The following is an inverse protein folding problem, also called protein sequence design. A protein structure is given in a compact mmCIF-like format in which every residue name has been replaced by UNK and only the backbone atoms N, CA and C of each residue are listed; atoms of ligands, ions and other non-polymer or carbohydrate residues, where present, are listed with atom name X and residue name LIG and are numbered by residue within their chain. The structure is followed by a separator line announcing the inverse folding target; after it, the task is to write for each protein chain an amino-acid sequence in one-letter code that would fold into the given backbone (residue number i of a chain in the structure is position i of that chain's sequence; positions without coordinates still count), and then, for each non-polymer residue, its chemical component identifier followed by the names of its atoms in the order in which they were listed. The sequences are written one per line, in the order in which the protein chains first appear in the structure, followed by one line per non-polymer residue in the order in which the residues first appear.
data_IF_379999808408
#
_entry.id   IF_379999808408
#
_cell.length_a   1.000
_cell.length_b   1.000
_cell.length_c   1.000
_cell.angle_alpha   90.00
_cell.angle_beta   90.00
_cell.angle_gamma   90.00
#
_symmetry.space_group_name_H-M   'P 1'
#
loop_
_entity.id
_entity.type
_entity.pdbx_description
1 polymer ?
#
# COMPACT_ATOMS: atom_id res chain seq x y z
N UNK A 1 -15.21 5.48 25.87
CA UNK A 1 -15.47 4.65 24.85
C UNK A 1 -13.85 4.29 24.70
N UNK A 2 -14.45 2.50 24.46
CA UNK A 2 -12.95 1.81 23.60
C UNK A 2 -12.50 2.62 23.13
N UNK A 3 -10.99 2.48 22.75
CA UNK A 3 -10.33 2.65 21.79
C UNK A 3 -10.32 2.44 20.04
N UNK A 4 -10.86 3.39 19.48
CA UNK A 4 -11.10 2.57 18.18
C UNK A 4 -9.61 2.49 17.46
N UNK A 5 -9.90 0.95 17.00
CA UNK A 5 -8.48 0.78 16.06
C UNK A 5 -8.28 1.88 15.15
N UNK A 6 -6.88 2.02 14.95
CA UNK A 6 -5.91 2.85 14.43
C UNK A 6 -4.99 2.68 13.03
N UNK A 7 -5.07 2.50 12.30
CA UNK A 7 -4.05 1.84 10.96
C UNK A 7 -3.50 2.85 10.32
N UNK A 8 -2.08 2.98 9.79
CA UNK A 8 -1.95 3.96 9.16
C UNK A 8 -1.02 3.20 7.41
N UNK A 9 -1.66 2.56 6.60
CA UNK A 9 -0.65 2.20 5.10
C UNK A 9 0.10 3.84 5.02
N UNK A 10 1.47 3.20 4.14
CA UNK A 10 1.86 4.20 3.89
C UNK A 10 2.79 3.80 2.19
N UNK A 11 2.15 4.56 1.19
CA UNK A 11 2.58 3.73 -0.02
C UNK A 11 3.14 5.70 -0.97
N UNK A 12 3.90 4.66 -2.10
CA UNK A 12 4.40 5.40 -3.04
C UNK A 12 3.76 6.25 -3.93
N UNK A 13 2.91 5.70 -4.53
CA UNK A 13 1.77 5.95 -5.58
C UNK A 13 0.18 5.75 -5.64
N UNK A 14 -0.34 6.92 -6.08
CA UNK A 14 -1.91 5.83 -6.34
C UNK A 14 -2.34 5.04 -7.33
N UNK A 15 -2.46 3.71 -6.47
CA UNK A 15 -3.04 2.34 -7.25
C UNK A 15 -1.93 1.06 -5.78
N UNK A 16 -0.85 1.56 -5.24
CA UNK A 16 -0.38 0.73 -4.03
C UNK A 16 -1.16 0.00 -3.11
N UNK A 17 -1.67 0.69 -2.75
CA UNK A 17 -2.72 0.62 -1.54
C UNK A 17 -3.64 -0.32 -2.16
N UNK A 18 -3.85 -0.09 -2.81
CA UNK A 18 -5.21 -1.55 -3.85
C UNK A 18 -4.74 -2.28 -3.91
N UNK A 19 -3.42 -2.65 -4.74
CA UNK A 19 -2.44 -3.77 -5.12
C UNK A 19 -2.42 -4.69 -3.95
N UNK A 20 -1.76 -3.95 -3.03
CA UNK A 20 -1.24 -4.29 -2.01
C UNK A 20 -1.91 -4.20 -0.95
N UNK A 21 -2.57 -4.07 -0.21
CA UNK A 21 -3.80 -3.71 1.18
C UNK A 21 -4.53 -3.73 0.84
N UNK A 22 -5.65 -3.91 -0.23
CA UNK A 22 -6.88 -3.43 -0.07
C UNK A 22 -7.71 -4.01 0.21
N UNK A 23 -7.62 -5.52 0.31
CA UNK A 23 -8.39 -6.65 1.24
C UNK A 23 -8.11 -5.79 2.50
N UNK A 24 -7.07 -6.10 3.05
CA UNK A 24 -6.99 -5.70 4.18
C UNK A 24 -7.45 -4.33 4.86
N UNK A 25 -7.32 -2.87 4.08
CA UNK A 25 -7.65 -1.91 4.61
C UNK A 25 -9.14 -2.13 4.52
N UNK A 26 -10.07 -2.41 3.42
CA UNK A 26 -11.68 -2.93 3.48
C UNK A 26 -12.03 -3.95 4.91
N UNK A 27 -11.09 -4.89 4.99
CA UNK A 27 -11.22 -5.53 6.10
C UNK A 27 -11.37 -4.49 7.43
N UNK A 28 -10.57 -3.85 7.87
CA UNK A 28 -10.61 -2.85 8.99
C UNK A 28 -11.66 -1.92 8.94
N UNK A 29 -11.74 -0.95 7.81
CA UNK A 29 -12.91 -0.18 7.36
C UNK A 29 -14.16 -0.73 8.03
N UNK A 30 -14.83 -1.94 7.37
CA UNK A 30 -15.89 -2.79 7.67
C UNK A 30 -16.36 -3.10 8.82
N UNK A 31 -14.74 -3.45 10.06
CA UNK A 31 -14.74 -3.34 11.19
C UNK A 31 -15.08 -2.42 12.26
N UNK A 32 -15.03 -0.63 11.38
CA UNK A 32 -15.04 0.26 12.38
C UNK A 32 -13.52 1.03 12.71
N UNK A 33 -12.67 0.50 12.48
CA UNK A 33 -11.07 1.05 12.42
C UNK A 33 -10.94 2.11 11.77
N UNK A 34 -10.36 3.22 11.98
CA UNK A 34 -10.02 4.30 11.56
C UNK A 34 -8.75 4.21 10.62
N UNK A 35 -8.87 3.92 9.18
CA UNK A 35 -7.67 3.63 8.59
C UNK A 35 -7.19 4.65 7.73
N UNK A 36 -6.07 5.52 7.65
CA UNK A 36 -5.42 6.18 6.81
C UNK A 36 -4.46 5.53 5.74
N UNK A 37 -4.86 6.44 4.76
CA UNK A 37 -3.45 5.77 3.86
C UNK A 37 -3.42 7.06 2.95
N UNK A 38 -1.53 7.32 3.44
CA UNK A 38 -0.57 8.11 3.04
C UNK A 38 -0.10 7.85 1.81
N UNK A 39 -0.19 8.67 0.53
CA UNK A 39 0.89 8.20 -0.45
C UNK A 39 1.60 9.20 -0.91
N UNK A 40 2.78 8.97 -1.00
CA UNK A 40 3.97 10.02 -1.12
C UNK A 40 4.10 10.72 -1.95
N UNK A 41 2.89 9.91 -3.28
CA UNK A 41 3.72 11.01 -4.79
C UNK A 41 2.09 11.27 -5.36
N UNK A 42 1.71 12.09 -6.28
CA UNK A 42 1.02 11.76 -7.25
C UNK A 42 1.18 10.66 -8.87
N UNK A 43 1.84 10.07 -9.06
CA UNK A 43 2.48 8.89 -9.94
C UNK A 43 2.71 9.61 -11.18
N UNK A 44 2.88 10.76 -11.24
CA UNK A 44 3.23 11.61 -12.65
C UNK A 44 4.17 11.33 -13.44
N UNK A 45 5.16 9.49 -13.18
CA UNK A 45 5.85 8.83 -14.69
C UNK A 45 4.92 8.21 -14.68
N UNK A 46 3.72 7.79 -14.05
CA UNK A 46 3.18 6.54 -14.54
C UNK A 46 2.95 6.33 -16.35
N UNK A 47 2.99 4.92 -16.45
CA UNK A 47 2.27 4.93 -18.01
C UNK A 47 0.99 5.11 -18.03
N UNK A 48 0.04 5.08 -18.72
CA UNK A 48 -1.05 5.17 -19.61
C UNK A 48 -1.70 3.81 -20.39
N UNK A 49 -2.94 2.96 -19.82
CA UNK A 49 -3.46 2.07 -20.79
C UNK A 49 -4.94 3.10 -21.15
N UNK A 50 -4.63 2.65 -22.37
CA UNK A 50 -5.95 3.15 -23.57
C UNK A 50 -5.75 4.87 -23.49
N UNK A 51 -6.46 5.10 -24.87
CA UNK A 51 -6.10 6.12 -25.63
C UNK A 51 -6.74 7.09 -25.01
N UNK A 52 -7.86 7.20 -24.29
CA UNK A 52 -8.84 8.60 -23.72
C UNK A 52 -7.53 9.47 -23.26
N UNK A 53 -6.60 9.06 -22.23
CA UNK A 53 -5.88 9.69 -21.32
C UNK A 53 -4.39 9.60 -22.11
N UNK A 54 -4.19 8.91 -23.06
CA UNK A 54 -2.55 8.85 -23.26
C UNK A 54 -1.73 10.27 -23.89
N UNK A 55 -2.88 11.53 -23.63
CA UNK A 55 -1.93 12.45 -23.95
C UNK A 55 -1.50 13.39 -22.43
N UNK A 56 -2.56 12.23 -21.14
CA UNK A 56 -1.44 13.00 -19.71
C UNK A 56 -0.21 12.51 -18.80
N UNK A 57 0.70 11.75 -19.59
CA UNK A 57 1.63 11.15 -19.93
C UNK A 57 2.72 12.18 -19.52
N UNK A 58 3.85 12.18 -18.80
CA UNK A 58 4.96 12.96 -19.01
C UNK A 58 5.52 13.27 -19.92
N UNK A 59 5.72 12.84 -20.77
CA UNK A 59 6.55 12.97 -22.23
C UNK A 59 5.63 13.82 -23.54
N UNK A 60 4.17 14.27 -23.15
CA UNK A 60 3.10 14.52 -23.61
C UNK A 60 2.69 16.31 -22.57
N UNK A 61 1.35 16.00 -22.11
CA UNK A 61 1.15 17.30 -21.59
C UNK A 61 1.95 16.88 -19.91
N UNK A 62 2.13 15.87 -19.46
CA UNK A 62 2.79 16.00 -17.77
C UNK A 62 1.88 16.07 -17.12
N UNK A 63 0.36 15.68 -17.27
CA UNK A 63 -0.71 16.31 -16.25
C UNK A 63 -0.94 14.78 -15.83
N UNK A 64 -0.71 13.69 -15.80
CA UNK A 64 -1.13 12.19 -15.19
C UNK A 64 -1.73 12.27 -14.07
N UNK A 65 -0.70 13.05 -12.80
CA UNK A 65 -0.65 12.97 -11.70
C UNK A 65 -1.71 13.25 -11.23
N UNK A 66 -2.18 14.49 -11.83
CA UNK A 66 -2.88 15.56 -11.22
C UNK A 66 -4.70 14.55 -11.63
N UNK A 67 -4.60 14.07 -12.79
CA UNK A 67 -6.01 12.88 -12.95
C UNK A 67 -5.67 11.92 -12.12
N UNK A 68 -4.57 11.28 -11.41
CA UNK A 68 -4.69 10.09 -10.77
C UNK A 68 -4.90 10.57 -9.36
N UNK A 69 -5.41 11.43 -8.89
CA UNK A 69 -5.73 12.37 -7.71
C UNK A 69 -7.43 11.38 -7.51
N UNK A 70 -8.30 11.80 -8.97
CA UNK A 70 -9.56 11.39 -8.89
C UNK A 70 -9.28 9.47 -9.20
N UNK A 71 -8.55 9.04 -9.54
CA UNK A 71 -9.20 7.69 -9.30
C UNK A 71 -8.77 7.23 -7.76
N UNK A 72 -6.96 7.50 -7.10
CA UNK A 72 -7.37 7.39 -6.06
C UNK A 72 -8.26 7.64 -4.68
N UNK A 73 -8.64 8.36 -5.19
CA UNK A 73 -10.46 9.33 -4.14
C UNK A 73 -11.16 8.23 -4.74
N UNK A 74 -11.90 7.98 -5.74
CA UNK A 74 -12.46 6.88 -5.94
C UNK A 74 -12.40 5.61 -5.88
N UNK A 75 -10.85 5.02 -5.56
CA UNK A 75 -10.37 3.92 -5.23
C UNK A 75 -10.66 3.65 -3.45
N UNK A 76 -10.08 4.64 -3.05
CA UNK A 76 -10.35 5.00 -1.30
C UNK A 76 -11.24 4.62 -0.74
N UNK A 77 -12.45 5.24 -1.38
CA UNK A 77 -13.75 5.49 -1.19
C UNK A 77 -14.67 4.12 -1.32
N UNK A 78 -14.25 2.88 -1.96
CA UNK A 78 -14.38 1.24 -2.69
C UNK A 78 -13.59 0.93 -1.12
N UNK A 79 -12.90 1.16 -0.84
CA UNK A 79 -12.16 0.87 0.75
C UNK A 79 -12.55 1.29 1.62
N UNK A 80 -13.37 2.18 1.74
CA UNK A 80 -14.01 2.91 3.08
C UNK A 80 -12.97 3.46 3.86
N UNK A 81 -12.10 4.35 2.88
CA UNK A 81 -11.17 5.53 3.10
C UNK A 81 -11.67 6.96 2.55
N UNK A 82 -12.33 7.80 3.45
CA UNK A 82 -13.27 9.33 2.98
C UNK A 82 -11.95 9.81 2.18
N UNK A 83 -10.57 9.84 1.97
CA UNK A 83 -9.92 11.14 1.46
C UNK A 83 -8.52 10.67 1.13
N UNK A 84 -7.79 10.84 -0.03
CA UNK A 84 -6.09 10.60 -0.14
C UNK A 84 -5.57 11.65 1.01
N UNK A 85 -4.63 11.18 1.40
CA UNK A 85 -3.59 12.48 2.07
C UNK A 85 -2.54 12.46 1.60
N UNK A 86 -2.18 13.01 1.02
CA UNK A 86 -0.49 13.57 -0.14
C UNK A 86 0.63 13.57 0.90
N UNK A 87 1.55 12.89 1.39
CA UNK A 87 2.77 13.19 1.95
C UNK A 87 3.37 14.50 1.91
N UNK A 88 3.10 15.37 2.65
CA UNK A 88 3.35 16.61 2.80
C UNK A 88 2.57 17.61 1.60
N UNK A 89 1.32 17.20 1.68
CA UNK A 89 1.01 18.00 0.57
C UNK A 89 0.87 17.62 -0.58
N UNK A 90 -0.33 17.36 -1.51
CA UNK A 90 -0.67 16.78 -3.04
C UNK A 90 0.63 17.46 -4.06
N UNK A 91 1.47 16.70 -4.59
CA UNK A 91 2.17 17.44 -5.61
C UNK A 91 3.58 18.03 -4.75
N UNK A 92 3.87 17.65 -3.52
CA UNK A 92 4.90 17.88 -2.91
C UNK A 92 6.18 17.16 -3.52
N UNK A 93 6.08 16.10 -3.52
CA UNK A 93 6.98 15.42 -4.57
C UNK A 93 6.42 15.18 -5.25
N UNK A 94 7.26 14.59 -6.45
CA UNK A 94 7.18 14.17 -7.54
C UNK A 94 7.67 12.60 -7.41
N UNK A 95 6.86 11.73 -8.25
CA UNK A 95 7.36 10.49 -8.43
C UNK A 95 8.55 10.62 -9.29
N UNK A 96 9.48 9.68 -8.74
CA UNK A 96 10.69 9.71 -9.23
C UNK A 96 11.39 8.54 -10.86
N UNK A 97 9.82 7.89 -11.25
CA UNK A 97 10.07 6.74 -11.92
C UNK A 97 10.73 6.02 -11.98
N UNK A 98 10.52 4.87 -12.76
CA UNK A 98 11.67 3.80 -12.42
C UNK A 98 12.84 4.20 -12.95
N UNK A 99 13.95 3.23 -12.14
CA UNK A 99 15.24 3.16 -12.13
C UNK A 99 16.12 3.72 -14.08
N UNK A 100 16.76 4.49 -14.15
CA UNK A 100 17.05 4.96 -15.16
C UNK A 100 16.39 6.02 -16.35
N UNK A 101 15.12 5.94 -15.56
CA UNK A 101 14.03 7.17 -16.28
C UNK A 101 14.79 8.89 -16.09
N UNK A 102 14.67 9.53 -17.39
CA UNK A 102 15.65 11.07 -17.01
C UNK A 102 14.96 11.77 -16.06
N UNK A 103 15.89 12.70 -15.07
CA UNK A 103 15.35 13.47 -14.21
C UNK A 103 14.60 14.65 -14.75
N UNK A 104 13.86 14.95 -14.01
CA UNK A 104 12.87 16.22 -14.24
C UNK A 104 12.92 17.32 -13.69
N UNK A 105 12.16 18.43 -13.95
CA UNK A 105 12.27 20.04 -13.25
C UNK A 105 11.82 20.03 -12.18
N UNK A 106 10.85 18.93 -11.66
CA UNK A 106 10.14 19.58 -9.74
C UNK A 106 10.76 18.22 -9.26
N UNK A 107 11.15 18.69 -7.55
CA UNK A 107 12.13 17.72 -7.04
C UNK A 107 11.34 16.62 -7.07
N UNK A 108 12.18 15.22 -7.43
CA UNK A 108 11.47 14.05 -6.88
C UNK A 108 11.59 13.30 -5.34
N UNK A 109 10.96 12.61 -5.25
CA UNK A 109 10.42 11.86 -3.91
C UNK A 109 11.85 11.02 -3.49
N UNK A 110 12.75 11.02 -4.53
CA UNK A 110 14.01 10.12 -3.74
C UNK A 110 14.80 11.37 -3.79
N UNK A 111 14.90 12.18 -4.03
CA UNK A 111 15.76 13.22 -3.68
C UNK A 111 15.43 14.54 -2.81
N UNK A 112 14.81 14.34 -2.36
CA UNK A 112 14.30 15.00 -1.28
C UNK A 112 14.51 15.21 -0.15
N UNK A 113 14.75 16.28 0.65
CA UNK A 113 15.41 16.34 2.33
C UNK A 113 14.64 15.56 3.15
N UNK A 114 15.46 14.61 3.16
CA UNK A 114 14.78 13.38 4.04
C UNK A 114 14.17 13.88 5.57
N UNK A 115 15.13 15.14 5.84
CA UNK A 115 14.41 15.77 7.26
C UNK A 115 13.14 16.27 7.02
N UNK A 116 12.54 16.66 6.29
CA UNK A 116 11.32 17.39 5.40
C UNK A 116 10.55 16.03 5.37
N UNK A 117 10.86 14.66 4.36
CA UNK A 117 9.72 13.69 4.46
C UNK A 117 9.27 12.99 5.46
N UNK A 118 10.33 12.90 6.17
CA UNK A 118 10.70 12.56 7.70
C UNK A 118 9.33 12.93 8.62
N UNK A 119 9.86 14.25 8.69
CA UNK A 119 9.01 15.61 9.49
C UNK A 119 7.71 15.46 9.49
N UNK A 120 7.31 15.26 7.69
CA UNK A 120 5.72 15.06 7.16
C UNK A 120 5.13 13.84 7.71
N UNK A 121 6.03 12.76 7.67
CA UNK A 121 5.21 11.71 8.16
C UNK A 121 5.12 11.44 9.78
N UNK A 122 5.90 12.53 10.80
CA UNK A 122 6.18 11.81 11.93
C UNK A 122 4.91 13.00 12.43
N UNK A 123 4.35 14.18 11.79
CA UNK A 123 3.64 14.82 12.07
C UNK A 123 2.07 13.88 11.62
N UNK A 124 1.89 13.26 10.55
CA UNK A 124 0.93 12.18 10.47
C UNK A 124 0.39 11.79 11.98
N UNK A 125 1.92 10.64 11.83
CA UNK A 125 1.66 9.92 13.39
C UNK A 125 1.57 10.25 14.45
N UNK A 126 2.06 11.37 14.57
CA UNK A 126 2.12 11.95 15.97
C UNK A 126 0.24 12.20 15.96
N UNK A 127 -0.13 12.87 14.87
CA UNK A 127 -1.77 13.12 14.57
C UNK A 127 -2.99 12.04 14.97
N UNK A 128 -2.80 10.95 14.55
CA UNK A 128 -3.44 10.26 13.75
C UNK A 128 -3.10 9.12 15.20
N UNK A 129 -1.94 9.07 15.73
CA UNK A 129 -1.23 8.02 16.85
C UNK A 129 -2.06 6.84 16.54
N UNK A 130 -1.67 5.94 15.32
CA UNK A 130 -1.87 4.59 14.38
C UNK A 130 -1.07 3.56 15.39
N UNK A 131 -2.06 2.68 15.88
CA UNK A 131 -1.53 1.57 16.52
C UNK A 131 -0.85 0.49 15.72
N UNK A 132 -0.88 0.42 14.70
CA UNK A 132 -0.08 -0.22 13.16
C UNK A 132 0.36 0.71 12.54
N UNK A 133 1.29 1.08 11.90
CA UNK A 133 2.01 1.51 10.47
C UNK A 133 2.40 0.07 9.58
N UNK A 134 2.10 0.18 8.89
CA UNK A 134 1.67 -0.70 6.96
C UNK A 134 3.26 0.07 5.96
N UNK A 135 3.94 -0.72 5.80
CA UNK A 135 4.61 -0.03 4.43
C UNK A 135 5.66 -0.80 3.49
N UNK A 136 6.39 -0.76 2.70
CA UNK A 136 6.58 -1.63 2.01
C UNK A 136 8.48 -2.51 3.21
N UNK A 137 8.71 -3.56 2.80
CA UNK A 137 10.07 -4.11 2.87
C UNK A 137 11.36 -2.93 2.75
N UNK A 138 12.43 -3.50 2.93
CA UNK A 138 13.70 -2.93 2.45
C UNK A 138 13.94 -2.73 0.94
N UNK A 139 13.69 -3.93 0.63
CA UNK A 139 13.42 -4.04 -1.23
C UNK A 139 12.74 -3.37 -2.26
N UNK A 140 11.92 -2.78 -1.32
CA UNK A 140 10.38 -1.88 -1.86
C UNK A 140 9.35 -2.78 -2.94
N UNK A 141 9.82 -4.15 -2.79
CA UNK A 141 9.04 -5.12 -2.65
C UNK A 141 9.86 -5.70 -4.42
N UNK A 142 9.09 -4.94 -5.71
CA UNK A 142 9.70 -5.26 -6.89
C UNK A 142 10.96 -4.10 -7.06
N UNK A 143 11.40 -3.53 -6.33
CA UNK A 143 12.76 -2.62 -6.55
C UNK A 143 12.19 -1.27 -7.12
N UNK A 144 10.92 -0.76 -6.94
CA UNK A 144 11.27 0.94 -7.35
C UNK A 144 11.62 1.78 -6.40
N UNK A 145 12.53 2.46 -7.11
CA UNK A 145 12.94 3.89 -6.04
C UNK A 145 12.43 4.03 -5.19
N UNK A 146 11.08 4.36 -5.42
CA UNK A 146 10.07 5.19 -4.70
C UNK A 146 9.70 3.97 -3.29
N UNK A 147 9.02 3.20 -3.68
CA UNK A 147 9.02 2.14 -2.48
C UNK A 147 10.02 1.71 -2.06
N UNK A 148 11.52 1.65 -2.01
CA UNK A 148 12.61 1.31 -0.89
C UNK A 148 12.77 3.43 -0.85
N UNK A 149 12.50 4.22 -0.76
CA UNK A 149 12.30 5.58 -0.33
C UNK A 149 11.37 5.55 0.68
N UNK A 150 10.02 4.73 0.00
CA UNK A 150 8.35 5.32 1.02
C UNK A 150 9.24 3.90 2.68
N UNK A 151 9.49 3.01 2.18
CA UNK A 151 10.03 2.41 2.94
C UNK A 151 10.90 3.21 4.04
N UNK A 152 12.17 3.74 3.60
CA UNK A 152 13.00 4.54 4.40
C UNK A 152 12.82 5.52 5.27
N UNK A 153 11.95 6.31 4.96
CA UNK A 153 10.57 7.31 5.02
C UNK A 153 9.88 6.81 6.32
N UNK A 154 9.19 5.84 5.82
CA UNK A 154 8.62 5.07 7.52
C UNK A 154 9.56 4.68 8.04
N UNK A 155 10.38 3.64 7.88
CA UNK A 155 11.26 3.07 8.88
C UNK A 155 11.43 4.40 10.15
N UNK A 156 12.32 5.49 9.19
CA UNK A 156 12.57 6.67 10.07
C UNK A 156 11.50 7.46 10.95
N UNK A 157 10.18 7.39 10.33
CA UNK A 157 9.08 8.43 10.78
C UNK A 157 9.10 7.60 12.17
N UNK A 158 8.77 5.94 12.06
CA UNK A 158 8.24 5.91 13.21
C UNK A 158 9.25 5.42 14.31
N UNK A 159 10.68 5.12 13.90
CA UNK A 159 11.29 5.68 15.20
C UNK A 159 11.43 6.77 15.81
N UNK A 160 11.44 8.07 14.93
CA UNK A 160 11.11 9.23 15.79
C UNK A 160 10.14 9.66 16.35
N UNK A 161 8.84 9.42 15.69
CA UNK A 161 7.72 9.81 16.50
C UNK A 161 7.53 9.76 17.71
N UNK A 162 8.12 8.90 18.72
CA UNK A 162 7.93 8.46 20.05
C UNK A 162 9.33 8.87 20.81
N UNK A 163 10.18 10.04 20.49
CA UNK A 163 10.86 10.82 20.85
C UNK A 163 10.27 12.30 21.49
N UNK A 164 10.14 12.60 22.79
CA UNK A 164 9.97 13.61 22.93
C UNK A 164 10.49 14.89 22.59
N UNK A 165 9.61 15.81 22.11
CA UNK A 165 9.55 17.43 21.89
C UNK A 165 10.13 17.56 22.71
N UNK A 166 11.85 18.37 21.98
CA UNK A 166 12.75 19.11 23.13
C UNK A 166 14.15 18.32 23.07
N UNK A 167 14.24 16.96 22.96
CA UNK A 167 15.32 16.12 22.49
C UNK A 167 15.59 15.66 21.27
N UNK A 168 14.25 16.10 20.22
CA UNK A 168 14.35 15.61 18.70
C UNK A 168 13.80 16.66 17.87
N UNK A 169 13.87 16.54 16.44
CA UNK A 169 14.14 17.52 15.63
C UNK A 169 12.51 17.56 15.09
N UNK A 170 11.53 17.48 15.28
CA UNK A 170 10.38 17.30 15.20
C UNK A 170 8.82 17.63 16.59
N UNK A 171 8.35 18.71 16.10
CA UNK A 171 7.24 19.26 16.71
C UNK A 171 5.80 17.93 17.09
N UNK A 172 5.24 18.34 17.98
CA UNK A 172 3.91 17.06 18.04
C UNK A 172 4.43 16.67 19.74
N UNK A 173 3.45 15.83 20.25
CA UNK A 173 3.32 15.01 21.22
C UNK A 173 3.83 13.66 20.49
N UNK A 174 4.30 13.33 21.19
CA UNK A 174 5.30 11.83 20.90
C UNK A 174 4.08 10.41 20.71
N UNK A 175 4.56 9.89 20.04
CA UNK A 175 3.72 8.70 19.37
C UNK A 175 4.61 7.28 19.41
N UNK A 176 4.44 6.16 20.56
CA UNK A 176 5.34 4.89 19.95
C UNK A 176 4.28 4.19 19.36
N UNK A 177 4.47 4.07 18.19
CA UNK A 177 4.03 2.99 17.51
C UNK A 177 3.67 1.73 18.03
N UNK A 178 2.93 1.03 18.04
CA UNK A 178 2.72 -0.16 18.95
C UNK A 178 3.07 -1.60 17.84
N UNK A 179 3.21 -1.53 16.63
CA UNK A 179 3.61 -2.84 15.71
C UNK A 179 3.40 -2.30 14.62
N UNK A 180 4.98 -2.33 13.89
CA UNK A 180 5.19 -1.51 12.29
C UNK A 180 5.28 -3.35 11.46
N UNK A 181 4.88 -3.19 9.95
CA UNK A 181 4.71 -4.03 9.28
C UNK A 181 5.39 -3.69 8.34
N UNK A 182 6.05 -4.81 7.06
CA UNK A 182 6.31 -4.68 5.82
C UNK A 182 4.78 -5.87 5.26
N UNK A 183 4.15 -5.10 3.94
CA UNK A 183 3.37 -5.70 3.32
C UNK A 183 4.44 -6.22 2.34
N UNK A 184 4.04 -8.18 2.00
CA UNK A 184 4.60 -8.51 1.47
C UNK A 184 3.93 -9.71 0.87
N UNK A 185 4.67 -10.19 -0.39
CA UNK A 185 4.00 -11.44 -1.21
C UNK A 185 4.12 -12.90 -0.86
N UNK A 186 3.70 -13.70 0.17
CA UNK A 186 4.16 -14.77 -0.09
C UNK A 186 4.18 -15.55 -1.35
N UNK A 187 5.17 -16.47 -1.89
CA UNK A 187 5.40 -16.79 -3.04
C UNK A 187 4.21 -17.78 -3.00
N UNK A 188 4.27 -18.91 -1.85
CA UNK A 188 3.12 -20.29 -1.80
C UNK A 188 1.82 -19.26 -2.16
N UNK A 189 1.12 -18.59 -1.63
CA UNK A 189 -0.29 -17.96 -1.72
C UNK A 189 -0.41 -17.69 -3.27
N UNK A 190 0.67 -17.08 -3.48
CA UNK A 190 0.52 -16.50 -5.01
C UNK A 190 0.69 -17.19 -6.23
N UNK A 191 1.83 -18.37 -6.14
CA UNK A 191 1.82 -19.29 -7.15
C UNK A 191 0.50 -20.35 -6.88
N UNK A 192 -0.44 -20.44 -5.79
CA UNK A 192 -1.33 -21.26 -5.65
C UNK A 192 -2.52 -20.31 -6.01
N UNK A 193 -2.97 -19.36 -5.88
CA UNK A 193 -3.69 -18.45 -6.82
C UNK A 193 -3.72 -18.57 -8.37
N UNK A 194 -2.60 -18.12 -8.93
CA UNK A 194 -2.28 -18.69 -10.04
C UNK A 194 -2.79 -19.67 -10.84
N UNK A 195 -2.55 -21.05 -9.96
CA UNK A 195 -2.68 -22.17 -10.40
C UNK A 195 -4.27 -22.53 -10.22
N UNK A 196 -4.90 -21.71 -10.03
CA UNK A 196 -6.79 -21.43 -10.11
C UNK A 196 -7.18 -20.75 -11.28
N UNK A 197 -6.33 -20.58 -11.82
CA UNK A 197 -6.88 -19.20 -13.03
C UNK A 197 -6.85 -20.63 -14.31
N UNK A 198 -7.96 -19.45 -15.18
CA UNK A 198 -8.30 -20.34 -16.16
C UNK A 198 -8.34 -19.00 -17.08
N UNK A 199 -8.39 -19.71 -18.59
CA UNK A 199 -8.73 -18.81 -19.86
C UNK A 199 -9.61 -17.53 -20.06
N UNK A 200 -10.61 -18.04 -19.17
CA UNK A 200 -11.92 -16.99 -18.98
C UNK A 200 -11.56 -15.72 -18.36
N UNK A 201 -10.06 -15.87 -16.82
CA UNK A 201 -10.24 -14.97 -16.23
C UNK A 201 -8.87 -14.02 -17.06
N UNK A 202 -8.56 -14.36 -17.94
CA UNK A 202 -7.51 -13.89 -19.06
C UNK A 202 -8.35 -12.74 -20.16
N UNK A 203 -7.26 -11.42 -20.56
CA UNK A 203 -7.64 -11.10 -21.84
C UNK A 203 -6.83 -11.96 -22.77
N UNK A 204 -6.91 -12.07 -24.11
CA UNK A 204 -5.92 -12.41 -24.66
C UNK A 204 -4.88 -12.56 -25.02
N UNK A 205 -4.74 -11.24 -24.91
CA UNK A 205 -3.38 -10.60 -24.73
C UNK A 205 -2.60 -10.19 -23.52
N UNK A 206 -3.21 -11.03 -22.55
CA UNK A 206 -2.31 -11.52 -21.40
C UNK A 206 -1.48 -12.60 -21.13
N UNK A 207 -0.19 -12.08 -20.46
CA UNK A 207 0.30 -13.38 -20.18
C UNK A 207 0.09 -13.74 -18.64
N UNK A 208 0.30 -14.37 -18.36
CA UNK A 208 1.05 -15.21 -16.57
C UNK A 208 2.39 -15.14 -16.38
N UNK A 209 3.18 -14.51 -15.32
CA UNK A 209 4.51 -13.82 -15.22
C UNK A 209 5.47 -15.17 -15.04
N UNK A 210 6.38 -15.46 -15.56
CA UNK A 210 7.40 -16.41 -15.44
C UNK A 210 7.63 -16.40 -13.81
N UNK A 211 7.43 -17.63 -13.64
CA UNK A 211 8.20 -17.73 -12.43
C UNK A 211 9.42 -16.78 -12.00
N UNK A 212 10.68 -17.39 -12.56
CA UNK A 212 12.19 -16.45 -12.62
C UNK A 212 11.68 -15.07 -12.46
N UNK A 213 10.60 -14.47 -13.18
CA UNK A 213 10.57 -13.03 -13.42
C UNK A 213 9.70 -12.59 -11.76
N UNK A 214 9.41 -13.51 -10.57
CA UNK A 214 8.77 -12.82 -9.58
C UNK A 214 10.06 -13.26 -8.58
N UNK A 215 10.80 -12.30 -8.16
CA UNK A 215 12.05 -12.50 -7.67
C UNK A 215 11.81 -12.05 -6.43
N UNK A 216 11.03 -11.09 -5.92
CA UNK A 216 10.76 -10.26 -4.57
C UNK A 216 9.29 -10.96 -3.56
N UNK A 217 9.25 -12.57 -3.62
CA UNK A 217 8.22 -13.11 -3.16
C UNK A 217 9.17 -13.79 -1.71
N UNK A 218 8.32 -14.07 -0.85
CA UNK A 218 8.29 -14.38 0.57
C UNK A 218 7.94 -15.90 0.75
N UNK A 219 9.41 -16.46 1.44
CA UNK A 219 8.46 -17.97 1.44
C UNK A 219 7.99 -17.93 3.20
N UNK A 220 7.44 -19.16 3.25
CA UNK A 220 6.11 -18.95 4.16
C UNK A 220 6.86 -19.16 6.15
N UNK A 221 7.80 -19.33 5.69
CA UNK A 221 8.83 -19.29 7.09
C UNK A 221 9.25 -17.83 7.51
N UNK A 222 9.13 -17.08 6.61
CA UNK A 222 9.79 -15.68 6.68
C UNK A 222 8.29 -14.47 6.68
N UNK A 223 7.19 -15.36 7.11
CA UNK A 223 5.77 -14.15 7.07
C UNK A 223 5.46 -14.38 8.41
N UNK A 224 5.32 -13.14 9.04
CA UNK A 224 5.05 -13.25 10.69
C UNK A 224 3.05 -12.88 10.76
N UNK A 225 2.63 -12.44 9.66
CA UNK A 225 1.08 -12.47 9.95
C UNK A 225 0.52 -12.78 8.37
N UNK A 226 -0.99 -12.69 8.12
CA UNK A 226 -1.90 -12.86 7.15
C UNK A 226 -3.23 -12.01 7.73
N UNK A 227 -3.90 -11.18 6.61
CA UNK A 227 -5.12 -10.69 6.93
C UNK A 227 -5.63 -11.77 6.19
N UNK A 228 -6.99 -12.60 6.39
CA UNK A 228 -7.68 -13.49 5.69
C UNK A 228 -8.96 -12.57 4.95
N UNK A 229 -9.20 -11.81 4.48
CA UNK A 229 -10.46 -11.01 4.20
C UNK A 229 -11.79 -11.72 3.67
N UNK A 230 -12.74 -11.25 4.36
CA UNK A 230 -13.98 -12.22 3.68
C UNK A 230 -14.41 -11.87 2.13
N UNK A 231 -15.49 -12.10 1.77
CA UNK A 231 -15.54 -12.03 0.24
C UNK A 231 -16.11 -10.33 0.21
N UNK A 232 -16.88 -9.82 0.93
CA UNK A 232 -17.34 -7.93 0.67
C UNK A 232 -15.45 -7.36 0.74
N UNK A 233 -14.88 -7.54 1.59
CA UNK A 233 -13.22 -6.66 1.29
C UNK A 233 -12.77 -7.37 0.13
N UNK A 234 -12.63 -8.74 -0.36
CA UNK A 234 -12.47 -8.55 -1.83
C UNK A 234 -12.96 -8.01 -2.76
N UNK A 235 -14.20 -8.04 -2.65
CA UNK A 235 -15.54 -7.27 -3.26
C UNK A 235 -14.90 -5.36 -3.82
N UNK A 236 -14.27 -5.43 -2.17
CA UNK A 236 -13.95 -3.66 -2.20
C UNK A 236 -12.38 -3.55 -3.30
N UNK A 237 -11.77 -4.24 -2.58
CA UNK A 237 -10.70 -4.37 -3.19
C UNK A 237 -10.18 -4.36 -4.90
N UNK A 238 -11.43 -5.36 -5.41
CA UNK A 238 -11.80 -5.31 -7.01
C UNK A 238 -12.11 -3.87 -7.19
N UNK A 239 -13.10 -3.46 -6.58
CA UNK A 239 -14.11 -1.83 -6.89
C UNK A 239 -12.74 -1.22 -7.12
N UNK A 240 -11.76 -1.06 -5.94
CA UNK A 240 -10.60 -0.01 -6.03
C UNK A 240 -9.83 -0.32 -7.13
N UNK A 241 -9.19 -1.66 -7.26
CA UNK A 241 -8.22 -1.67 -8.28
C UNK A 241 -9.10 -0.67 -9.50
N UNK A 242 -10.32 -1.73 -9.90
CA UNK A 242 -10.95 -0.87 -11.07
C UNK A 242 -11.00 0.54 -11.11
N UNK A 243 -10.93 1.21 -10.08
CA UNK A 243 -10.94 2.79 -10.23
C UNK A 243 -9.53 3.44 -10.66
N UNK A 244 -8.94 2.38 -10.50
CA UNK A 244 -7.13 3.13 -10.95
C UNK A 244 -7.58 2.83 -12.80
N UNK A 245 -8.38 3.63 -13.37
CA UNK A 245 -8.16 2.72 -14.76
C UNK A 245 -7.60 3.18 -15.59
N UNK A 246 -6.50 4.01 -15.44
CA UNK A 246 -5.08 4.69 -16.40
C UNK A 246 -4.43 3.50 -16.11
N UNK A 247 -3.56 2.12 -14.91
CA UNK A 247 -3.34 1.70 -14.22
C UNK A 247 -3.11 0.29 -14.51
N UNK A 248 -4.69 0.21 -14.03
CA UNK A 248 -4.99 -1.32 -13.67
C UNK A 248 -6.25 -1.71 -14.52
N UNK A 249 -6.53 -2.92 -15.14
CA UNK A 249 -7.57 -3.45 -15.79
C UNK A 249 -8.12 -4.54 -15.53
N UNK A 250 -9.11 -4.55 -14.86
CA UNK A 250 -9.94 -6.35 -14.67
C UNK A 250 -10.14 -7.11 -15.64
N UNK A 251 -9.65 -8.69 -15.67
CA UNK A 251 -9.85 -9.31 -16.15
C UNK A 251 -11.88 -9.75 -16.15
N UNK A 252 -11.96 -10.70 -16.83
CA UNK A 252 -13.07 -10.73 -17.66
C UNK A 252 -14.46 -11.21 -15.87
N UNK A 253 -13.64 -12.19 -15.32
CA UNK A 253 -14.03 -12.69 -14.28
C UNK A 253 -13.66 -11.71 -12.67
N UNK A 254 -13.30 -10.84 -13.35
CA UNK A 254 -12.41 -10.49 -11.85
C UNK A 254 -11.51 -10.54 -10.83
N UNK A 255 -11.04 -11.82 -11.31
CA UNK A 255 -10.17 -12.69 -10.28
C UNK A 255 -8.86 -12.38 -11.07
N UNK A 256 -8.52 -11.62 -11.89
CA UNK A 256 -7.33 -10.75 -11.95
C UNK A 256 -7.44 -9.64 -12.38
N UNK A 257 -6.22 -9.22 -12.48
CA UNK A 257 -5.60 -7.96 -13.01
C UNK A 257 -4.60 -7.97 -13.87
N UNK A 258 -4.10 -6.60 -14.69
CA UNK A 258 -3.11 -6.73 -15.26
C UNK A 258 -2.78 -4.97 -15.24
N UNK A 259 -1.34 -4.82 -15.50
CA UNK A 259 -1.13 -3.00 -15.70
C UNK A 259 -0.08 -3.21 -17.15
N UNK A 260 -0.07 -2.11 -17.52
CA UNK A 260 0.60 -1.77 -18.66
C UNK A 260 1.26 -2.35 -19.55
N UNK A 261 1.83 -3.31 -18.54
CA UNK A 261 2.82 -4.86 -18.76
C UNK A 261 2.22 -5.94 -19.81
N UNK A 262 0.69 -6.12 -19.23
CA UNK A 262 -0.06 -7.15 -19.84
C UNK A 262 0.00 -8.48 -18.91
N UNK A 263 1.07 -8.26 -17.98
CA UNK A 263 0.93 -9.45 -16.92
C UNK A 263 -0.01 -9.93 -16.07
N UNK A 264 -0.59 -10.67 -15.92
CA UNK A 264 -1.90 -10.94 -15.53
C UNK A 264 -1.26 -11.15 -13.92
N UNK A 265 -2.35 -10.81 -12.73
CA UNK A 265 -1.78 -11.18 -11.64
C UNK A 265 -3.02 -11.28 -10.89
N UNK A 266 -3.34 -12.15 -9.67
CA UNK A 266 -4.51 -13.02 -9.08
C UNK A 266 -5.20 -11.68 -8.24
N UNK A 267 -5.91 -11.47 -8.27
CA UNK A 267 -6.71 -10.62 -6.62
C UNK A 267 -6.99 -11.39 -5.99
N UNK A 268 -6.31 -11.74 -5.16
CA UNK A 268 -6.45 -12.53 -3.21
C UNK A 268 -6.84 -11.48 -2.38
N UNK A 269 -7.24 -12.57 -1.50
CA UNK A 269 -8.19 -11.70 -0.42
C UNK A 269 -7.21 -11.82 0.61
N UNK A 270 -6.22 -13.01 0.50
CA UNK A 270 -5.24 -13.05 1.57
C UNK A 270 -3.71 -12.26 1.54
N UNK A 271 -3.70 -11.13 2.26
CA UNK A 271 -2.95 -10.49 2.05
C UNK A 271 -1.76 -10.49 3.30
N UNK A 272 -0.44 -10.89 2.89
CA UNK A 272 0.94 -11.23 4.21
C UNK A 272 1.78 -10.19 4.54
N UNK A 273 2.18 -10.50 5.75
CA UNK A 273 3.17 -9.26 6.38
C UNK A 273 4.17 -10.01 7.01
N UNK A 274 5.11 -8.78 7.12
CA UNK A 274 6.65 -9.66 8.19
C UNK A 274 6.24 -8.37 9.08
N UNK A 275 6.55 -8.59 10.86
CA UNK A 275 6.55 -7.75 11.42
C UNK A 275 7.72 -7.41 12.01
N UNK A 276 8.01 -6.23 11.40
CA UNK A 276 9.43 -4.96 11.49
C UNK A 276 9.77 -4.68 12.24
N UNK A 277 8.74 -4.49 13.49
CA UNK A 277 9.12 -4.14 15.15
C UNK A 277 7.86 -4.02 15.66
N UNK A 278 7.94 -3.90 17.19
CA UNK A 278 6.59 -4.62 17.84
C UNK A 278 6.95 -5.55 18.26
N UNK A 279 5.42 -6.09 19.37
CA UNK A 279 5.56 -7.57 19.81
C UNK A 279 4.34 -8.62 18.94
N UNK A 280 4.38 -9.49 18.94
CA UNK A 280 3.37 -10.12 18.28
C UNK A 280 2.82 -10.70 18.81
N UNK A 281 1.52 -10.64 18.83
CA UNK A 281 0.03 -11.53 19.41
C UNK A 281 0.29 -12.84 19.08
N UNK A 282 -0.80 -13.39 19.46
CA UNK A 282 -1.50 -15.10 19.04
C UNK A 282 -0.94 -15.21 17.62
N UNK A 283 -0.43 -16.50 17.59
CA UNK A 283 0.03 -16.85 16.20
C UNK A 283 -0.76 -18.48 16.20
N UNK A 284 -0.74 -18.73 14.52
CA UNK A 284 -1.89 -19.64 14.43
C UNK A 284 -0.75 -20.77 14.13
N UNK A 285 -1.32 -22.25 13.59
CA UNK A 285 -0.57 -23.54 13.16
C UNK A 285 0.87 -22.76 12.36
N UNK A 286 0.55 -22.11 11.29
CA UNK A 286 1.84 -21.52 10.47
C UNK A 286 2.68 -20.79 11.12
N UNK A 287 2.70 -20.70 12.32
CA UNK A 287 3.22 -19.73 12.99
C UNK A 287 3.05 -18.35 12.48
N UNK A 288 1.88 -17.82 12.11
CA UNK A 288 1.45 -16.51 11.27
C UNK A 288 0.44 -15.70 12.70
N UNK A 289 0.60 -14.55 12.94
CA UNK A 289 -0.73 -13.87 13.47
C UNK A 289 -1.86 -13.60 12.22
N UNK A 290 -2.90 -13.55 12.81
CA UNK A 290 -4.16 -13.66 11.76
C UNK A 290 -4.83 -12.23 11.76
N UNK A 291 -4.62 -11.57 12.65
CA UNK A 291 -4.88 -9.96 12.71
C UNK A 291 -3.67 -9.25 12.59
N UNK A 292 -3.45 -8.15 12.37
CA UNK A 292 -2.61 -7.16 12.62
C UNK A 292 -2.67 -6.70 13.95
N UNK A 293 -3.56 -6.30 14.31
CA UNK A 293 -3.98 -5.50 15.80
C UNK A 293 -3.96 -6.62 17.14
N UNK A 294 -3.13 -8.25 16.85
CA UNK A 294 -3.43 -8.77 17.64
C UNK A 294 -2.35 -8.68 18.72
N UNK A 295 -2.69 -9.02 20.04
CA UNK A 295 -1.91 -8.84 20.98
C UNK A 295 -1.85 -7.33 21.86
N UNK A 296 -2.75 -6.02 20.88
CA UNK A 296 -3.02 -5.00 21.59
C UNK A 296 -4.89 -4.78 22.43
N UNK A 297 -5.18 -4.02 23.48
CA UNK A 297 -6.21 -4.24 24.07
C UNK A 297 -6.83 -3.66 23.04
N UNK A 298 -8.11 -3.92 22.34
CA UNK A 298 -8.73 -3.55 21.89
C UNK A 298 -9.66 -4.40 22.82
N UNK A 299 -10.95 -3.99 23.45
CA UNK A 299 -12.05 -4.91 24.36
C UNK A 299 -12.95 -4.87 23.18
N UNK A 300 -13.27 -6.09 22.77
CA UNK A 300 -14.25 -6.73 21.90
C UNK A 300 -15.21 -6.16 22.24
N UNK A 301 -16.07 -5.13 21.24
CA UNK A 301 -17.23 -4.83 21.41
C UNK A 301 -18.17 -6.02 20.22
N UNK A 302 -18.23 -7.68 21.38
CA UNK A 302 -19.29 -8.10 21.10
C UNK A 302 -20.46 -8.02 20.79
N UNK A 303 -19.74 -8.31 19.47
CA UNK A 303 -20.97 -8.16 18.06
C UNK A 303 -22.00 -9.48 18.31
N UNK A 304 -23.18 -9.61 18.46
CA UNK A 304 -24.24 -9.99 18.44
C UNK A 304 -24.81 -9.80 17.06
#
# INVERSE_FOLDING_TARGET
MPDTPRLLFVHAHPDDESLSNGATIAHYTARGADVRVITCTLGEEGEVIGDRWAELAVDRADQLGGYRIGELTAALHALGVDAPHYLGGAGRWRDSGMRGTPPRRRQRFIDADERETVGALVAVIREQRPHVVVTYDPGGGYGHPDHVHAHTVTTAAVAAAGFKAGSGDFPGEPWTVPKFYWTVVAESAFEAAWETLDDNDLLPHWAIPPRDEFDFGYSDDKIDAVVEAGPLAWEAKRAALAAHATQVVIGPTGRTCALSNNMALPIVAEEHYVLAAGAAGERDERGWETDLLAGLDFSAVDTR
#
